data_IF_019659235169
#
_entry.id   IF_019659235169
#
_cell.length_a   1.000
_cell.length_b   1.000
_cell.length_c   1.000
_cell.angle_alpha   90.00
_cell.angle_beta   90.00
_cell.angle_gamma   90.00
#
_symmetry.space_group_name_H-M   'P 1'
#
loop_
_entity.id
_entity.type
_entity.pdbx_description
1 polymer ?
#
# COMPACT_ATOMS: atom_id res chain seq x y z
N UNK A 1 16.42 -8.31 21.28
CA UNK A 1 15.26 -7.05 20.34
C UNK A 1 15.75 -6.60 19.00
N UNK A 2 14.88 -7.13 18.26
CA UNK A 2 15.24 -6.76 16.46
C UNK A 2 14.72 -5.79 16.87
N UNK A 3 15.49 -4.42 16.60
CA UNK A 3 15.27 -3.32 16.26
C UNK A 3 14.55 -3.59 14.36
N UNK A 4 12.95 -2.68 14.72
CA UNK A 4 11.98 -2.26 14.22
C UNK A 4 12.89 -1.61 13.31
N UNK A 5 13.29 -2.56 11.87
CA UNK A 5 14.11 -1.84 11.32
C UNK A 5 13.51 -0.65 9.94
N UNK A 6 13.98 0.68 10.35
CA UNK A 6 14.03 1.58 9.40
C UNK A 6 13.99 1.33 7.38
N UNK A 7 15.40 0.16 7.43
CA UNK A 7 15.43 -0.05 6.36
C UNK A 7 14.27 -0.72 5.46
N UNK A 8 13.85 -1.39 6.29
CA UNK A 8 12.07 -2.51 5.71
C UNK A 8 11.36 -1.77 5.12
N UNK A 9 11.02 -0.67 5.68
CA UNK A 9 9.63 0.35 5.47
C UNK A 9 10.22 1.22 4.12
N UNK A 10 11.73 1.44 4.36
CA UNK A 10 12.51 2.45 3.18
C UNK A 10 11.99 1.64 1.86
N UNK A 11 12.67 0.69 1.89
CA UNK A 11 12.39 -0.49 0.85
C UNK A 11 11.06 -0.91 0.09
N UNK A 12 10.71 -1.06 0.90
CA UNK A 12 8.92 -0.89 0.54
C UNK A 12 8.34 0.54 -0.37
N UNK A 13 8.91 1.58 0.70
CA UNK A 13 8.58 2.54 -0.06
C UNK A 13 8.83 2.89 -1.97
N UNK A 14 10.47 2.64 -1.92
CA UNK A 14 11.16 2.71 -3.44
C UNK A 14 10.55 1.73 -4.27
N UNK A 15 10.02 0.08 -3.93
CA UNK A 15 9.58 -0.61 -4.76
C UNK A 15 8.09 -0.26 -5.00
N UNK A 16 7.47 0.44 -4.47
CA UNK A 16 5.92 0.68 -4.88
C UNK A 16 6.13 2.06 -5.83
N UNK A 17 6.93 2.82 -5.85
CA UNK A 17 7.28 3.89 -6.40
C UNK A 17 7.90 3.53 -7.89
N UNK A 18 8.98 2.47 -7.75
CA UNK A 18 9.47 1.64 -8.84
C UNK A 18 8.59 1.23 -9.48
N UNK A 19 7.69 0.37 -9.40
CA UNK A 19 6.48 -0.67 -10.01
C UNK A 19 5.52 0.76 -10.30
N UNK A 20 4.93 1.65 -9.66
CA UNK A 20 4.36 2.08 -10.35
C UNK A 20 4.64 2.98 -11.80
N UNK A 21 5.92 3.36 -11.35
CA UNK A 21 6.49 4.18 -12.42
C UNK A 21 6.58 3.37 -13.69
N UNK A 22 6.98 2.17 -13.89
CA UNK A 22 7.33 1.10 -15.03
C UNK A 22 5.93 0.95 -15.53
N UNK A 23 4.82 0.82 -14.10
CA UNK A 23 3.54 0.31 -15.10
C UNK A 23 2.63 1.62 -15.50
N UNK A 24 3.15 2.68 -15.65
CA UNK A 24 2.38 3.88 -15.74
C UNK A 24 3.43 4.69 -15.99
N UNK A 25 3.71 5.76 -17.11
CA UNK A 25 4.32 5.94 -17.61
C UNK A 25 3.44 7.84 -16.95
N UNK A 26 2.51 7.86 -16.56
CA UNK A 26 1.99 9.29 -16.43
C UNK A 26 1.72 9.29 -14.77
N UNK A 27 2.55 8.53 -14.16
CA UNK A 27 2.47 8.24 -12.71
C UNK A 27 3.35 9.23 -12.07
N UNK A 28 2.43 9.86 -10.97
CA UNK A 28 3.33 11.22 -10.43
C UNK A 28 3.14 10.63 -9.25
N UNK A 29 3.76 10.85 -7.77
CA UNK A 29 3.79 10.84 -6.23
C UNK A 29 2.90 12.41 -5.75
N UNK A 30 2.94 13.22 -6.65
CA UNK A 30 2.11 14.49 -6.37
C UNK A 30 0.91 14.54 -5.61
N UNK A 31 0.43 14.66 -4.62
CA UNK A 31 -0.60 15.10 -4.23
C UNK A 31 -1.08 13.46 -3.04
N UNK A 32 -0.06 12.36 -2.86
CA UNK A 32 -0.15 11.14 -2.60
C UNK A 32 0.04 11.87 -0.88
N UNK A 33 -0.72 10.73 -0.09
CA UNK A 33 -0.66 10.85 1.71
C UNK A 33 -0.21 9.52 1.74
N UNK A 34 0.70 9.39 2.63
CA UNK A 34 1.02 8.22 2.86
C UNK A 34 0.53 8.23 4.64
N UNK A 35 -0.53 7.49 4.61
CA UNK A 35 -0.93 7.00 6.05
C UNK A 35 -0.21 5.55 7.04
N UNK A 36 -0.09 5.85 8.13
CA UNK A 36 0.86 4.90 8.92
C UNK A 36 0.48 5.33 10.19
N UNK A 37 0.10 4.14 10.91
CA UNK A 37 0.60 3.77 12.22
C UNK A 37 1.59 5.01 13.31
N UNK A 38 1.77 5.43 14.51
CA UNK A 38 2.87 5.65 15.08
C UNK A 38 4.14 5.14 15.53
N UNK A 39 4.07 3.84 14.87
CA UNK A 39 5.58 2.76 14.72
C UNK A 39 6.70 3.18 14.81
N UNK A 40 7.83 2.95 15.44
CA UNK A 40 9.08 3.76 15.28
C UNK A 40 9.96 3.58 13.91
N UNK A 41 9.31 3.00 12.99
CA UNK A 41 10.05 3.46 11.46
C UNK A 41 9.46 4.17 11.16
N UNK A 42 8.22 4.13 11.06
CA UNK A 42 7.41 5.62 10.61
C UNK A 42 7.17 6.79 10.93
N UNK A 43 7.90 6.65 12.49
CA UNK A 43 8.14 7.78 12.51
C UNK A 43 9.90 8.52 12.78
N UNK A 44 10.41 7.90 12.11
CA UNK A 44 11.72 7.87 11.72
C UNK A 44 12.17 8.95 10.76
N UNK A 45 13.30 9.55 11.47
CA UNK A 45 13.72 10.73 10.16
C UNK A 45 14.01 10.10 8.75
N UNK A 46 14.84 9.36 8.86
CA UNK A 46 15.29 8.44 7.73
C UNK A 46 13.83 8.58 6.93
N UNK A 47 12.99 7.66 7.22
CA UNK A 47 11.61 7.31 6.23
C UNK A 47 10.91 9.05 6.03
N UNK A 48 11.01 9.69 7.29
CA UNK A 48 10.02 10.80 6.84
C UNK A 48 10.69 11.72 5.89
N UNK A 49 12.29 11.78 5.66
CA UNK A 49 13.43 12.40 4.67
C UNK A 49 13.03 11.97 2.83
N UNK A 50 12.89 9.71 3.29
CA UNK A 50 12.08 9.86 2.64
C UNK A 50 10.77 9.76 1.72
N UNK A 51 9.31 10.53 2.40
CA UNK A 51 8.55 10.55 1.80
C UNK A 51 8.50 12.22 1.26
N UNK A 52 9.59 12.58 2.10
CA UNK A 52 9.43 14.24 1.68
C UNK A 52 10.19 14.44 -0.29
N UNK A 53 11.48 13.66 0.12
CA UNK A 53 12.18 13.32 -1.26
C UNK A 53 11.37 12.49 -2.32
N UNK A 54 10.51 11.71 -1.68
CA UNK A 54 9.69 11.52 -2.50
C UNK A 54 8.29 12.23 -3.27
N UNK A 55 8.23 13.32 -2.67
CA UNK A 55 6.98 14.33 -3.02
C UNK A 55 6.05 13.94 -2.35
N UNK A 56 5.41 13.25 -1.50
CA UNK A 56 4.79 12.51 -0.38
C UNK A 56 4.44 12.80 0.60
N UNK A 57 3.04 13.66 1.05
CA UNK A 57 2.57 13.74 2.02
C UNK A 57 2.87 12.59 3.53
N UNK A 58 3.39 13.05 4.65
CA UNK A 58 2.83 11.77 5.52
C UNK A 58 2.01 12.11 6.57
N UNK A 59 1.07 11.27 6.81
CA UNK A 59 -0.36 11.27 7.25
C UNK A 59 -0.07 10.64 8.80
N UNK A 60 0.23 10.68 10.28
CA UNK A 60 0.59 9.65 11.49
C UNK A 60 -1.21 10.13 12.03
N UNK A 61 -1.48 8.69 12.59
CA UNK A 61 -3.27 8.65 13.41
C UNK A 61 -2.69 9.60 14.37
N UNK A 62 -3.78 10.32 15.14
CA UNK A 62 -3.71 10.78 16.39
C UNK A 62 -3.32 9.44 17.94
N UNK A 63 -2.86 10.08 18.38
CA UNK A 63 -2.28 8.78 19.78
C UNK A 63 -3.51 8.38 20.27
N UNK A 64 -3.56 7.26 20.18
CA UNK A 64 -5.16 6.71 20.87
C UNK A 64 -6.21 6.35 20.09
N UNK A 65 -6.35 7.00 18.53
CA UNK A 65 -7.40 6.76 17.75
C UNK A 65 -6.50 5.51 16.89
N UNK A 66 -7.15 5.03 15.88
CA UNK A 66 -6.87 3.64 15.24
C UNK A 66 -7.00 3.81 13.76
N UNK A 67 -7.70 4.89 13.56
CA UNK A 67 -8.46 5.10 12.17
C UNK A 67 -7.57 5.30 10.55
N UNK A 68 -6.43 5.81 10.84
CA UNK A 68 -5.88 5.87 9.76
C UNK A 68 -4.71 4.32 9.40
N UNK A 69 -4.67 3.90 10.51
CA UNK A 69 -4.13 2.08 10.45
C UNK A 69 -5.57 1.27 10.11
N UNK A 70 -6.46 1.58 10.67
CA UNK A 70 -7.64 0.39 10.84
C UNK A 70 -8.06 0.47 9.49
N UNK A 71 -7.79 0.48 8.32
CA UNK A 71 -8.14 -0.43 6.95
C UNK A 71 -6.59 -1.41 6.71
N UNK A 72 -5.81 -0.80 7.15
CA UNK A 72 -4.38 -1.90 7.05
C UNK A 72 -4.36 -2.99 8.34
N UNK A 73 -4.77 -2.45 9.20
CA UNK A 73 -5.07 -3.33 10.29
C UNK A 73 -6.42 -4.60 9.74
N UNK A 74 -6.98 -4.28 9.26
CA UNK A 74 -8.30 -5.14 8.68
C UNK A 74 -7.80 -6.01 7.58
N UNK A 75 -6.88 -5.46 6.60
CA UNK A 75 -6.07 -6.05 5.78
C UNK A 75 -5.16 -7.59 6.29
N UNK A 76 -4.19 -6.95 6.88
CA UNK A 76 -3.45 -8.17 7.90
C UNK A 76 -4.54 -8.76 8.32
N UNK A 77 -5.60 -8.66 8.84
CA UNK A 77 -6.29 -9.94 9.26
C UNK A 77 -6.42 -10.54 8.72
N UNK A 78 -7.59 -10.60 7.47
CA UNK A 78 -7.74 -10.82 6.35
C UNK A 78 -6.90 -12.00 5.98
N UNK A 79 -5.34 -11.21 5.28
CA UNK A 79 -4.25 -12.06 5.55
C UNK A 79 -3.82 -12.94 6.18
N UNK A 80 -3.87 -12.90 7.62
CA UNK A 80 -3.48 -13.85 8.66
C UNK A 80 -5.13 -14.96 7.93
N UNK A 81 -5.99 -14.58 8.66
CA UNK A 81 -7.28 -15.71 8.60
C UNK A 81 -7.44 -16.57 7.38
N UNK A 82 -7.27 -15.71 6.32
CA UNK A 82 -7.22 -16.51 4.74
C UNK A 82 -5.98 -17.65 4.77
N UNK A 83 -5.02 -17.06 4.78
CA UNK A 83 -3.53 -17.30 4.58
C UNK A 83 -2.48 -18.23 5.77
N UNK A 84 -2.65 -17.34 6.36
CA UNK A 84 -1.68 -17.98 7.32
C UNK A 84 -2.03 -18.79 8.24
N UNK A 85 -3.08 -18.60 9.11
CA UNK A 85 -4.12 -19.71 9.58
C UNK A 85 -5.12 -21.02 9.26
N UNK A 86 -5.20 -20.68 7.86
CA UNK A 86 -5.70 -21.83 7.06
C UNK A 86 -4.40 -22.93 7.05
N UNK A 87 -3.29 -22.66 6.60
CA UNK A 87 -2.11 -23.48 6.08
C UNK A 87 -1.84 -24.74 7.56
N UNK A 88 -1.90 -25.90 7.67
CA UNK A 88 -1.78 -26.61 8.77
C UNK A 88 -0.07 -26.31 9.35
N UNK A 89 1.06 -26.13 8.41
CA UNK A 89 2.17 -25.75 8.24
C UNK A 89 2.92 -25.51 7.18
N UNK A 90 4.00 -24.64 7.62
CA UNK A 90 5.23 -24.51 6.35
C UNK A 90 6.47 -24.84 6.29
N UNK A 91 6.79 -25.16 4.82
CA UNK A 91 8.22 -26.10 5.08
C UNK A 91 9.11 -25.06 5.01
N UNK A 92 8.82 -23.49 4.59
CA UNK A 92 10.12 -22.76 5.16
C UNK A 92 9.37 -21.53 4.44
N UNK A 93 10.54 -19.97 4.70
CA UNK A 93 10.24 -19.08 4.80
C UNK A 93 9.42 -19.09 2.77
N UNK A 94 10.53 -19.29 1.99
CA UNK A 94 9.89 -19.55 0.52
C UNK A 94 8.78 -19.76 -0.05
N UNK A 95 8.14 -20.85 1.17
CA UNK A 95 7.21 -21.00 0.91
C UNK A 95 6.05 -19.80 1.26
N UNK A 96 5.99 -19.63 2.27
CA UNK A 96 5.42 -18.07 3.15
C UNK A 96 5.65 -17.20 1.48
N UNK A 97 6.87 -16.57 1.13
CA UNK A 97 6.35 -15.32 0.37
C UNK A 97 5.87 -16.22 -0.75
N UNK A 98 6.07 -16.96 -1.41
CA UNK A 98 5.31 -17.08 -2.59
C UNK A 98 3.86 -17.27 -2.39
N UNK A 99 3.21 -17.85 -1.71
CA UNK A 99 1.77 -17.87 -1.06
C UNK A 99 1.60 -16.57 -0.88
N UNK A 100 2.27 -15.47 0.07
CA UNK A 100 2.01 -14.21 0.25
C UNK A 100 1.78 -13.32 -1.09
N UNK A 101 2.86 -13.77 -2.10
CA UNK A 101 2.71 -13.10 -3.31
C UNK A 101 1.51 -13.54 -3.80
N UNK A 102 1.01 -14.67 -4.27
CA UNK A 102 0.04 -15.19 -4.62
C UNK A 102 -1.50 -15.04 -3.82
N UNK A 103 -1.57 -14.89 -2.67
CA UNK A 103 -2.98 -14.15 -2.24
C UNK A 103 -2.89 -12.27 -2.65
N UNK A 104 -1.62 -11.67 -2.17
CA UNK A 104 -1.64 -10.38 -2.65
C UNK A 104 -2.56 -9.86 -4.42
N UNK A 105 -1.75 -10.99 -5.42
CA UNK A 105 -2.37 -10.80 -6.42
C UNK A 105 -4.04 -11.26 -6.39
N UNK A 106 -4.08 -12.81 -5.53
CA UNK A 106 -5.60 -12.64 -5.58
C UNK A 106 -6.34 -11.72 -5.34
N UNK A 107 -6.12 -10.94 -3.87
CA UNK A 107 -6.90 -9.78 -2.94
C UNK A 107 -7.24 -8.92 -3.99
N UNK A 108 -5.84 -8.22 -5.12
CA UNK A 108 -6.23 -7.23 -5.64
C UNK A 108 -6.84 -7.30 -6.89
N UNK A 109 -7.14 -8.67 -7.34
CA UNK A 109 -7.46 -9.18 -8.77
C UNK A 109 -8.89 -9.60 -8.84
N UNK A 110 -9.04 -10.50 -8.00
CA UNK A 110 -10.37 -11.24 -7.98
C UNK A 110 -11.18 -11.41 -7.19
N UNK A 111 -11.16 -11.01 -6.13
CA UNK A 111 -12.64 -10.52 -5.19
C UNK A 111 -13.28 -9.21 -5.11
N UNK A 112 -14.78 -9.68 -4.84
CA UNK A 112 -15.60 -8.46 -5.14
C UNK A 112 -15.59 -7.29 -3.54
N UNK A 113 -15.34 -6.27 -3.35
CA UNK A 113 -15.20 -6.05 -2.13
C UNK A 113 -16.59 -4.60 -2.07
N UNK A 114 -17.56 -5.45 -1.13
CA UNK A 114 -18.75 -4.48 -1.19
C UNK A 114 -18.56 -3.18 -0.68
N UNK A 115 -17.23 -2.40 0.00
CA UNK A 115 -17.26 -1.16 0.07
C UNK A 115 -16.23 -0.40 -0.80
N UNK A 116 -16.49 -1.17 -2.44
CA UNK A 116 -15.85 -0.45 -3.28
C UNK A 116 -16.67 -0.61 -4.25
N UNK A 117 -18.32 -0.66 -4.22
CA UNK A 117 -19.26 -1.48 -5.39
C UNK A 117 -18.52 -2.35 -5.71
N UNK A 118 -18.83 -3.63 -5.04
CA UNK A 118 -18.48 -4.64 -5.55
C UNK A 118 -17.54 -4.83 -7.15
N UNK A 119 -16.62 -4.29 -6.73
CA UNK A 119 -15.17 -4.29 -7.97
C UNK A 119 -13.98 -4.96 -6.87
N UNK A 120 -12.94 -5.07 -7.96
CA UNK A 120 -11.53 -5.73 -7.32
C UNK A 120 -11.13 -4.20 -7.09
N UNK A 121 -10.04 -4.11 -6.15
CA UNK A 121 -9.15 -2.99 -5.90
C UNK A 121 -8.06 -2.48 -7.65
N UNK A 122 -8.22 -3.07 -8.32
CA UNK A 122 -7.28 -3.15 -9.14
C UNK A 122 -8.58 -2.07 -10.54
N UNK A 123 -9.73 -3.01 -10.49
CA UNK A 123 -10.53 -2.33 -10.86
C UNK A 123 -11.29 -1.23 -10.96
N UNK A 124 -11.24 -0.85 -9.30
CA UNK A 124 -11.45 0.15 -8.77
C UNK A 124 -10.81 1.65 -9.04
N UNK A 125 -9.19 1.14 -8.49
CA UNK A 125 -8.33 1.67 -9.15
C UNK A 125 -7.91 2.65 -10.51
N UNK A 126 -8.73 1.31 -11.37
CA UNK A 126 -8.37 1.76 -13.10
C UNK A 126 -9.76 3.07 -13.12
N UNK A 127 -10.83 2.39 -12.88
CA UNK A 127 -11.84 3.44 -13.13
C UNK A 127 -11.62 5.15 -12.21
N UNK A 128 -10.67 5.05 -10.95
CA UNK A 128 -10.73 6.67 -10.63
C UNK A 128 -9.94 7.41 -11.20
N UNK A 129 -8.70 6.32 -11.91
CA UNK A 129 -7.83 6.90 -12.73
C UNK A 129 -8.55 7.62 -14.11
N UNK A 130 -9.22 6.59 -14.31
CA UNK A 130 -9.93 6.75 -16.00
C UNK A 130 -11.10 8.35 -15.10
N UNK A 131 -11.52 8.53 -14.37
CA UNK A 131 -12.76 9.38 -14.06
C UNK A 131 -11.83 10.62 -13.78
N UNK A 132 -10.53 10.84 -13.45
CA UNK A 132 -9.55 11.90 -13.08
C UNK A 132 -8.71 12.58 -13.96
N UNK A 133 -9.19 13.77 -14.56
CA UNK A 133 -8.59 14.27 -15.80
C UNK A 133 -6.69 14.36 -15.07
N UNK A 134 -6.08 13.68 -16.01
CA UNK A 134 -4.31 13.93 -15.86
C UNK A 134 -4.14 15.45 -16.02
N UNK A 135 -3.23 16.13 -15.18
CA UNK A 135 -3.05 17.52 -15.48
C UNK A 135 -2.66 17.57 -16.80
N UNK A 136 -2.43 16.79 -17.42
CA UNK A 136 -2.04 17.29 -19.56
C UNK A 136 -3.73 17.53 -20.03
N UNK A 137 -4.41 16.72 -19.38
CA UNK A 137 -5.77 16.84 -20.32
C UNK A 137 -7.00 17.63 -19.72
N UNK A 138 -6.39 18.62 -18.63
CA UNK A 138 -6.83 20.30 -18.33
C UNK A 138 -6.35 21.08 -19.18
N UNK A 139 -4.56 21.07 -19.53
CA UNK A 139 -4.18 22.24 -20.21
C UNK A 139 -4.98 21.92 -21.95
N UNK A 140 -5.31 20.82 -22.22
CA UNK A 140 -5.71 20.74 -23.76
C UNK A 140 -7.35 21.42 -23.51
N UNK A 141 -7.83 21.12 -22.55
CA UNK A 141 -9.71 21.75 -22.11
C UNK A 141 -9.55 22.73 -22.18
N UNK A 142 -8.64 23.82 -21.69
CA UNK A 142 -8.61 25.66 -21.50
C UNK A 142 -7.75 25.95 -22.41
#
# INVERSE_FOLDING_TARGET
MTTKAAPLVHGVLEQALFTRRRTDLHFTSTGLVHHSDAGSQYTSLAFTEALVESGIAGSIGSVGDALDNALMESTIGLYKTELIDRAQSWSGRAEVERETAEWVRWFNADPLHSSIDYVSPIEYETRYREQRPTAASILEMA
#
